data_IF_442181454762
#
_entry.id   IF_442181454762
#
_cell.length_a   1.000
_cell.length_b   1.000
_cell.length_c   1.000
_cell.angle_alpha   90.00
_cell.angle_beta   90.00
_cell.angle_gamma   90.00
#
_symmetry.space_group_name_H-M   'P 1'
#
loop_
_entity.id
_entity.type
_entity.pdbx_description
1 polymer ?
#
# COMPACT_ATOMS: atom_id res chain seq x y z
N UNK A 1 -15.50 -25.33 -0.90
CA UNK A 1 -13.91 -24.26 -0.84
C UNK A 1 -14.24 -23.47 0.15
N UNK A 2 -13.01 -23.30 0.78
CA UNK A 2 -12.44 -22.40 2.00
C UNK A 2 -13.11 -20.96 2.10
N UNK A 3 -12.94 -20.31 0.75
CA UNK A 3 -13.28 -19.24 0.22
C UNK A 3 -14.73 -18.83 0.37
N UNK A 4 -15.27 -19.50 0.08
CA UNK A 4 -17.26 -19.73 0.23
C UNK A 4 -17.42 -19.82 1.94
N UNK A 5 -16.32 -20.73 2.40
CA UNK A 5 -16.95 -20.48 3.88
C UNK A 5 -17.04 -19.53 4.48
N UNK A 6 -15.46 -18.69 4.47
CA UNK A 6 -15.24 -17.25 4.59
C UNK A 6 -16.16 -15.86 4.60
N UNK A 7 -17.02 -16.38 3.16
CA UNK A 7 -17.66 -15.46 2.54
C UNK A 7 -19.04 -15.32 3.79
N UNK A 8 -19.16 -16.40 4.23
CA UNK A 8 -20.39 -16.86 4.78
C UNK A 8 -20.08 -16.29 6.47
N UNK A 9 -18.69 -16.08 6.17
CA UNK A 9 -18.30 -15.26 7.94
C UNK A 9 -17.66 -16.34 8.82
N UNK A 10 -16.83 -17.49 7.80
CA UNK A 10 -16.23 -18.75 9.17
C UNK A 10 -14.68 -18.32 9.15
N UNK A 11 -14.89 -17.63 10.26
CA UNK A 11 -13.78 -17.51 10.62
C UNK A 11 -12.52 -18.34 10.62
N UNK A 12 -12.98 -19.78 11.10
CA UNK A 12 -11.80 -20.49 10.90
C UNK A 12 -10.89 -21.09 9.54
N UNK A 13 -12.22 -21.01 8.41
CA UNK A 13 -11.98 -21.33 7.13
C UNK A 13 -11.06 -20.34 6.30
N UNK A 14 -11.55 -18.93 7.16
CA UNK A 14 -10.32 -17.36 6.56
C UNK A 14 -8.65 -17.96 7.64
N UNK A 15 -9.04 -18.60 8.78
CA UNK A 15 -7.37 -18.22 9.75
C UNK A 15 -6.93 -19.78 8.77
N UNK A 16 -7.19 -20.51 7.86
CA UNK A 16 -6.69 -21.51 7.19
C UNK A 16 -6.07 -20.82 5.96
N UNK A 17 -6.77 -19.85 5.47
CA UNK A 17 -6.45 -18.98 3.95
C UNK A 17 -5.16 -18.32 4.43
N UNK A 18 -4.96 -17.63 5.38
CA UNK A 18 -4.38 -16.58 5.91
C UNK A 18 -2.81 -17.69 6.30
N UNK A 19 -2.98 -18.62 6.91
CA UNK A 19 -1.88 -19.31 7.43
C UNK A 19 -1.19 -19.93 6.26
N UNK A 20 -2.20 -20.13 5.37
CA UNK A 20 -1.22 -20.90 3.87
C UNK A 20 -0.60 -19.75 3.49
N UNK A 21 -1.08 -18.58 3.01
CA UNK A 21 -0.73 -17.01 2.52
C UNK A 21 -0.05 -16.37 3.13
N UNK A 22 0.03 -16.28 4.54
CA UNK A 22 1.20 -15.32 5.18
C UNK A 22 2.24 -14.87 4.42
N UNK A 23 3.30 -16.22 4.36
CA UNK A 23 4.50 -16.21 3.83
C UNK A 23 4.77 -15.30 2.65
N UNK A 24 3.58 -15.58 1.88
CA UNK A 24 3.64 -15.41 0.30
C UNK A 24 3.14 -13.79 0.79
N UNK A 25 2.36 -13.41 0.89
CA UNK A 25 2.13 -12.06 1.37
C UNK A 25 3.35 -11.02 1.68
N UNK A 26 3.39 -11.61 2.89
CA UNK A 26 4.46 -10.53 3.39
C UNK A 26 6.06 -10.44 2.56
N UNK A 27 6.58 -11.91 2.05
CA UNK A 27 7.50 -11.22 0.73
C UNK A 27 7.06 -10.57 -0.36
N UNK A 28 6.22 -10.98 -0.96
CA UNK A 28 5.85 -10.15 -1.90
C UNK A 28 5.53 -8.26 -1.63
N UNK A 29 4.79 -8.51 -0.02
CA UNK A 29 4.72 -6.40 -0.07
C UNK A 29 6.29 -6.15 0.41
N UNK A 30 7.01 -6.51 0.97
CA UNK A 30 8.74 -6.66 1.47
C UNK A 30 9.12 -6.33 -0.28
N UNK A 31 9.55 -7.02 -1.07
CA UNK A 31 9.97 -7.62 -2.47
C UNK A 31 9.74 -5.88 -2.89
N UNK A 32 7.95 -5.25 -3.02
CA UNK A 32 8.14 -4.14 -3.13
C UNK A 32 8.19 -2.94 -2.64
N UNK A 33 8.35 -2.65 -1.37
CA UNK A 33 8.04 -1.80 -0.21
C UNK A 33 9.59 -1.77 0.40
N UNK A 34 10.72 -3.02 0.38
CA UNK A 34 11.96 -2.77 1.02
C UNK A 34 11.48 -2.20 2.70
N UNK A 35 10.78 -1.96 3.36
CA UNK A 35 10.12 -1.73 4.24
C UNK A 35 9.85 -2.60 5.17
N UNK A 36 10.06 -3.55 6.20
CA UNK A 36 9.34 -3.92 6.93
C UNK A 36 7.82 -3.94 7.34
N UNK A 37 7.96 -2.75 8.40
CA UNK A 37 6.42 -2.03 9.15
C UNK A 37 5.62 -1.74 7.76
N UNK A 38 6.08 -1.34 6.44
CA UNK A 38 5.46 -0.88 6.08
C UNK A 38 4.74 -1.93 5.30
N UNK A 39 5.02 -3.05 5.15
CA UNK A 39 4.81 -4.59 4.55
C UNK A 39 4.29 -5.08 5.47
N UNK A 40 4.12 -4.99 6.50
CA UNK A 40 2.82 -5.76 7.45
C UNK A 40 1.78 -4.83 7.56
N UNK A 41 2.14 -3.42 7.52
CA UNK A 41 0.42 -2.52 7.49
C UNK A 41 0.04 -2.82 6.42
N UNK A 42 0.83 -3.41 5.22
CA UNK A 42 0.14 -3.56 3.53
C UNK A 42 -0.71 -4.85 3.46
N UNK A 43 0.49 -6.19 4.66
CA UNK A 43 -0.11 -7.16 4.72
C UNK A 43 -1.68 -7.24 5.78
N UNK A 44 -1.40 -6.38 6.53
CA UNK A 44 -2.64 -6.27 7.45
C UNK A 44 -4.18 -5.81 6.47
N UNK A 45 -3.81 -4.80 5.58
CA UNK A 45 -4.95 -3.89 4.58
C UNK A 45 -5.31 -5.30 3.53
N UNK A 46 -3.95 -5.88 3.08
CA UNK A 46 -4.94 -6.84 1.99
C UNK A 46 -5.42 -7.83 2.33
N UNK A 47 -5.18 -8.59 4.08
CA UNK A 47 -5.74 -9.61 4.18
C UNK A 47 -7.97 -8.82 4.63
N UNK A 48 -7.90 -8.15 4.92
CA UNK A 48 -8.92 -6.68 5.34
C UNK A 48 -10.17 -6.75 4.01
N UNK A 49 -9.16 -6.55 2.70
CA UNK A 49 -9.65 -6.22 1.28
C UNK A 49 -9.92 -7.86 1.42
N UNK A 50 -9.56 -8.74 1.46
CA UNK A 50 -9.58 -10.26 0.60
C UNK A 50 -10.98 -10.51 1.92
N UNK A 51 -10.84 -10.54 3.00
CA UNK A 51 -12.17 -10.90 3.99
C UNK A 51 -13.61 -10.32 3.55
N UNK A 52 -13.63 -8.89 3.15
CA UNK A 52 -14.38 -8.17 2.87
C UNK A 52 -14.80 -8.10 1.46
N UNK A 53 -13.79 -9.14 0.80
CA UNK A 53 -13.98 -9.85 -0.78
C UNK A 53 -14.37 -11.13 -1.47
N UNK A 54 -14.27 -12.32 0.04
CA UNK A 54 -14.43 -13.24 -0.45
C UNK A 54 -15.06 -13.93 -1.20
N UNK A 55 -17.02 -13.04 -0.90
CA UNK A 55 -17.99 -13.59 -1.40
C UNK A 55 -17.98 -12.95 -2.98
N UNK A 56 -17.08 -12.45 -3.60
CA UNK A 56 -16.65 -12.17 -4.77
C UNK A 56 -15.69 -12.37 -5.26
N UNK A 57 -15.27 -13.79 -4.73
CA UNK A 57 -14.29 -14.29 -5.60
C UNK A 57 -14.69 -15.51 -6.39
N UNK A 58 -14.22 -15.75 -7.57
CA UNK A 58 -14.62 -16.72 -8.49
C UNK A 58 -13.22 -17.58 -8.87
N UNK A 59 -13.70 -18.89 -8.39
CA UNK A 59 -12.67 -19.90 -9.00
C UNK A 59 -12.84 -19.76 -10.39
N UNK A 60 -13.71 -19.33 -11.50
CA UNK A 60 -13.35 -19.67 -12.52
C UNK A 60 -12.31 -18.92 -13.02
N UNK A 61 -11.92 -17.75 -12.50
CA UNK A 61 -11.25 -16.44 -13.31
C UNK A 61 -9.64 -16.75 -12.66
N UNK A 62 -9.61 -17.80 -11.40
CA UNK A 62 -8.37 -17.99 -11.39
C UNK A 62 -7.85 -18.69 -9.93
N UNK A 63 -6.89 -18.98 -9.25
CA UNK A 63 -6.50 -19.49 -7.69
C UNK A 63 -6.80 -18.63 -7.10
N UNK A 64 -7.45 -18.49 -5.78
CA UNK A 64 -7.24 -18.13 -4.33
C UNK A 64 -5.77 -17.08 -4.04
N UNK A 65 -4.90 -17.71 -4.04
CA UNK A 65 -3.76 -17.43 -4.14
C UNK A 65 -3.15 -16.08 -4.72
N UNK A 66 -3.32 -16.64 -6.28
CA UNK A 66 -3.46 -15.33 -7.20
C UNK A 66 -3.98 -13.91 -6.92
N UNK A 67 -5.09 -14.41 -6.81
CA UNK A 67 -5.94 -13.09 -6.36
C UNK A 67 -5.84 -12.23 -5.15
N UNK A 68 -5.40 -13.44 -4.08
CA UNK A 68 -4.65 -12.60 -2.87
C UNK A 68 -3.36 -11.67 -3.39
N UNK A 69 -2.59 -12.47 -3.95
CA UNK A 69 -1.49 -11.92 -4.55
C UNK A 69 -1.31 -10.58 -5.11
N UNK A 70 -2.53 -10.77 -6.02
CA UNK A 70 -2.67 -9.25 -7.17
C UNK A 70 -3.12 -8.34 -6.05
N UNK A 71 -4.16 -8.57 -4.84
CA UNK A 71 -4.67 -7.36 -4.01
C UNK A 71 -3.10 -7.06 -3.70
N UNK A 72 -2.33 -7.78 -3.05
CA UNK A 72 -1.23 -6.82 -1.98
C UNK A 72 -0.57 -6.54 -2.89
N UNK A 73 -0.09 -7.08 -4.27
CA UNK A 73 1.10 -6.49 -5.32
C UNK A 73 0.09 -5.02 -5.59
N UNK A 74 -1.10 -4.78 -5.91
CA UNK A 74 -1.72 -3.36 -5.87
C UNK A 74 -1.42 -2.48 -4.78
N UNK A 75 -1.72 -2.97 -3.59
CA UNK A 75 -1.94 -2.27 -2.15
C UNK A 75 -0.35 -1.93 -2.45
N UNK A 76 0.96 -2.82 -2.48
CA UNK A 76 2.21 -2.17 -2.55
C UNK A 76 2.56 -1.04 -3.21
N UNK A 77 2.19 -1.62 -4.81
CA UNK A 77 2.29 -0.72 -5.54
C UNK A 77 1.79 0.79 -5.44
N UNK A 78 0.47 0.90 -4.83
CA UNK A 78 -0.50 2.40 -4.12
C UNK A 78 0.59 3.11 -3.08
N UNK A 79 0.97 2.24 -2.12
CA UNK A 79 1.94 2.90 -0.68
C UNK A 79 2.82 3.29 -1.12
N UNK A 80 4.00 2.82 -2.20
CA UNK A 80 4.96 2.96 -2.61
C UNK A 80 4.83 4.50 -3.33
N UNK A 81 4.28 4.56 -4.54
CA UNK A 81 3.79 5.60 -5.48
C UNK A 81 3.71 6.63 -4.67
N UNK A 82 2.87 6.68 -3.01
CA UNK A 82 2.23 7.35 -2.43
C UNK A 82 3.40 8.35 -1.58
N UNK A 83 4.19 7.36 -1.03
CA UNK A 83 5.48 7.66 -0.77
C UNK A 83 6.23 8.43 -1.78
N UNK A 84 6.71 8.06 -2.84
CA UNK A 84 7.49 8.98 -3.61
C UNK A 84 6.68 10.04 -3.78
N UNK A 85 5.78 9.97 -4.24
CA UNK A 85 4.99 11.65 -4.96
C UNK A 85 4.82 12.43 -3.95
N UNK A 86 4.82 11.98 -2.22
CA UNK A 86 4.81 13.05 -0.69
C UNK A 86 6.68 13.31 -0.74
N UNK A 87 7.24 12.66 -1.08
CA UNK A 87 8.47 13.08 -1.15
C UNK A 87 9.01 14.07 -2.09
N UNK A 88 8.53 13.93 -3.41
CA UNK A 88 8.41 14.89 -4.43
C UNK A 88 7.88 16.45 -4.22
N UNK A 89 6.87 16.60 -3.30
CA UNK A 89 6.49 17.26 -3.37
C UNK A 89 7.34 18.15 -2.16
N UNK A 90 7.55 17.51 -1.12
CA UNK A 90 8.20 18.34 0.22
C UNK A 90 9.42 18.98 -0.94
N UNK A 91 10.27 17.95 -1.46
CA UNK A 91 11.30 18.81 -2.54
C UNK A 91 10.74 19.99 -3.45
N UNK A 92 10.23 19.79 -3.69
CA UNK A 92 9.60 21.25 -4.78
C UNK A 92 9.28 22.25 -3.49
N UNK A 93 8.62 22.42 -2.46
CA UNK A 93 8.18 22.91 -1.36
C UNK A 93 9.38 23.63 -1.07
N UNK A 94 10.40 23.09 -0.61
CA UNK A 94 11.45 23.81 -0.16
C UNK A 94 11.94 24.76 -1.21
N UNK A 95 12.18 24.69 -2.37
CA UNK A 95 13.27 25.08 -3.38
C UNK A 95 12.17 26.71 -3.30
N UNK A 96 11.21 26.77 -3.10
CA UNK A 96 10.10 28.54 -3.18
C UNK A 96 10.50 29.11 -2.02
N UNK A 97 11.41 28.94 -1.13
CA UNK A 97 11.37 30.26 0.19
C UNK A 97 12.81 30.91 -0.33
N UNK A 98 13.34 30.82 -1.09
CA UNK A 98 14.45 31.53 -1.18
C UNK A 98 14.74 32.48 -2.22
N UNK A 99 13.80 33.48 -1.96
CA UNK A 99 13.42 35.00 -3.13
C UNK A 99 13.15 36.06 -2.22
N UNK A 100 13.27 35.89 -0.88
CA UNK A 100 12.82 37.47 0.21
C UNK A 100 13.98 37.68 0.51
N UNK A 101 15.07 38.30 -0.09
CA UNK A 101 16.07 39.10 0.71
C UNK A 101 16.66 39.92 -0.99
N UNK A 102 16.76 41.44 -0.84
CA UNK A 102 16.39 41.91 0.44
C UNK A 102 15.69 43.30 -0.44
N UNK A 103 14.53 43.73 -0.24
CA UNK A 103 14.29 45.10 -1.25
C UNK A 103 14.54 46.24 0.35
N UNK A 104 16.10 46.75 0.45
CA UNK A 104 16.80 47.81 0.57
C UNK A 104 16.59 48.69 -0.14
N UNK A 105 16.01 49.88 -0.74
CA UNK A 105 15.75 51.02 -0.87
C UNK A 105 15.82 51.78 1.00
N UNK A 106 16.86 52.86 0.54
CA UNK A 106 17.23 53.76 -0.29
C UNK A 106 18.44 54.52 0.37
N UNK A 107 18.79 55.97 -0.85
CA UNK A 107 19.17 56.98 -0.33
C UNK A 107 19.78 57.64 -1.66
N UNK A 108 19.52 58.70 -2.26
CA UNK A 108 20.55 60.24 -2.57
C UNK A 108 22.00 59.91 -3.15
N UNK A 109 22.32 60.39 -3.76
CA UNK A 109 23.37 61.74 -4.23
C UNK A 109 23.82 61.51 -5.66
N UNK A 110 24.00 62.48 -6.48
CA UNK A 110 24.19 63.38 -6.26
C UNK A 110 24.37 64.34 -7.98
#
# INVERSE_FOLDING_TARGET
>A
MLVQRSAAGDEAAFAAIYDATAPLVLGLALGVLRNPVQAEEVAEEAYLQVWTRCARFDPAQGSVITWILTIVHHRAVSRRRSSEGCLERDVHSRGHRSGLRTLHAPRSAR
#
